data_IF_265583034620
#
_entry.id   IF_265583034620
#
_cell.length_a   1.000
_cell.length_b   1.000
_cell.length_c   1.000
_cell.angle_alpha   90.00
_cell.angle_beta   90.00
_cell.angle_gamma   90.00
#
_symmetry.space_group_name_H-M   'P 1'
#
loop_
_entity.id
_entity.type
_entity.pdbx_description
1 polymer ?
#
# COMPACT_ATOMS: atom_id res chain seq x y z
N UNK A 1 -3.90 30.82 -20.87
CA UNK A 1 -3.34 30.95 -20.00
C UNK A 1 -3.18 29.44 -19.28
N UNK A 2 -2.09 28.52 -19.82
CA UNK A 2 -2.60 27.18 -19.51
C UNK A 2 -2.19 26.94 -18.03
N UNK A 3 -2.44 26.38 -16.78
CA UNK A 3 -2.78 26.47 -15.73
C UNK A 3 -2.12 25.29 -15.17
N UNK A 4 -1.58 25.03 -14.06
CA UNK A 4 -0.68 24.05 -13.62
C UNK A 4 -1.76 23.02 -13.95
N UNK A 5 -2.61 22.80 -13.56
CA UNK A 5 -3.70 21.64 -13.73
C UNK A 5 -3.72 21.26 -15.32
N UNK A 6 -3.66 22.24 -15.78
CA UNK A 6 -3.59 21.89 -17.30
C UNK A 6 -2.35 21.47 -18.17
N UNK A 7 -0.86 22.28 -17.46
CA UNK A 7 0.06 21.28 -17.74
C UNK A 7 0.68 20.09 -17.02
N UNK A 8 -0.40 19.52 -15.84
CA UNK A 8 -0.17 18.74 -15.56
C UNK A 8 -0.92 17.33 -16.46
N UNK A 9 -2.38 17.81 -16.94
CA UNK A 9 -2.45 16.95 -17.28
C UNK A 9 -2.27 16.96 -18.62
N UNK A 10 -1.65 17.46 -19.01
CA UNK A 10 -0.46 16.97 -20.57
C UNK A 10 0.36 16.85 -20.41
N UNK A 11 1.64 17.02 -19.51
CA UNK A 11 2.74 15.50 -18.91
C UNK A 11 1.74 14.82 -18.29
N UNK A 12 1.77 13.64 -19.42
CA UNK A 12 1.75 12.11 -18.56
C UNK A 12 2.50 11.48 -17.28
N UNK A 13 2.34 12.12 -16.37
CA UNK A 13 3.46 11.59 -15.27
C UNK A 13 2.52 10.18 -14.58
N UNK A 14 3.24 9.39 -15.48
CA UNK A 14 3.21 8.31 -14.72
C UNK A 14 3.99 7.83 -13.68
N UNK A 15 4.73 7.94 -12.78
CA UNK A 15 5.13 8.01 -11.74
C UNK A 15 5.80 9.37 -10.57
N UNK A 16 5.18 9.26 -9.84
CA UNK A 16 5.57 10.19 -8.80
C UNK A 16 6.04 10.18 -7.66
N UNK A 17 7.24 10.27 -7.26
CA UNK A 17 8.00 10.49 -6.13
C UNK A 17 8.55 11.46 -5.05
N UNK A 18 7.59 11.23 -3.82
CA UNK A 18 7.76 12.70 -2.89
C UNK A 18 9.07 12.07 -1.81
N UNK A 19 10.13 12.95 -1.77
CA UNK A 19 11.20 12.93 -1.04
C UNK A 19 11.17 13.56 0.07
N UNK A 20 9.93 13.83 0.63
CA UNK A 20 9.75 14.19 2.37
C UNK A 20 10.12 13.20 2.87
N UNK A 21 11.04 13.43 4.09
CA UNK A 21 11.32 12.51 5.00
C UNK A 21 9.54 11.61 5.45
N UNK A 22 8.98 11.89 5.68
CA UNK A 22 7.33 11.68 6.58
C UNK A 22 6.23 12.69 5.91
N UNK A 23 5.30 12.40 4.78
CA UNK A 23 4.15 12.47 4.49
C UNK A 23 2.72 12.30 5.70
N UNK A 24 1.83 13.23 5.67
CA UNK A 24 0.84 12.88 6.76
C UNK A 24 -0.57 12.88 5.43
N UNK A 25 -1.12 11.61 6.25
CA UNK A 25 -2.49 11.38 5.18
C UNK A 25 -3.73 12.62 4.48
N UNK A 26 -3.46 13.58 5.32
CA UNK A 26 -4.28 14.69 4.62
C UNK A 26 -3.54 15.40 3.11
N UNK A 27 -2.07 15.50 3.68
CA UNK A 27 -1.36 16.31 2.44
C UNK A 27 -1.13 15.52 1.05
N UNK A 28 -1.12 13.98 1.75
CA UNK A 28 -1.11 12.92 0.92
C UNK A 28 -2.19 13.12 -0.47
N UNK A 29 -3.47 12.63 0.40
CA UNK A 29 -4.92 12.88 -0.37
C UNK A 29 -4.63 13.73 -1.22
N UNK A 30 -4.89 15.22 -0.72
CA UNK A 30 -4.76 16.93 -1.37
C UNK A 30 -3.61 16.43 -2.52
N UNK A 31 -2.62 15.92 -2.56
CA UNK A 31 -1.70 15.90 -3.83
C UNK A 31 -1.99 14.99 -4.85
N UNK A 32 -2.92 13.99 -4.16
CA UNK A 32 -3.32 12.77 -4.92
C UNK A 32 -4.60 13.19 -5.87
N UNK A 33 -5.26 14.31 -5.21
CA UNK A 33 -6.68 15.16 -6.24
C UNK A 33 -6.27 15.89 -7.08
N UNK A 34 -4.96 16.25 -7.27
CA UNK A 34 -4.48 16.96 -8.63
C UNK A 34 -3.78 16.08 -9.06
N UNK A 35 -2.86 14.85 -8.56
CA UNK A 35 -2.40 14.39 -9.66
C UNK A 35 -3.39 12.88 -10.18
N UNK A 36 -4.36 12.72 -10.55
CA UNK A 36 -5.37 11.51 -10.98
C UNK A 36 -5.04 10.55 -11.90
N UNK A 37 -4.07 11.32 -12.83
CA UNK A 37 -3.28 10.02 -13.86
C UNK A 37 -2.41 9.44 -13.27
N UNK A 38 -1.73 9.50 -12.26
CA UNK A 38 -0.91 8.96 -11.58
C UNK A 38 -0.59 7.05 -12.12
N UNK A 39 0.15 6.32 -12.21
CA UNK A 39 0.08 5.51 -12.20
C UNK A 39 1.10 4.26 -10.96
N UNK A 40 1.99 5.08 -10.64
CA UNK A 40 2.69 4.58 -9.49
C UNK A 40 3.27 5.81 -8.56
N UNK A 41 3.34 5.32 -7.29
CA UNK A 41 3.61 6.44 -6.00
C UNK A 41 5.17 5.77 -5.50
N UNK A 42 6.09 6.31 -5.28
CA UNK A 42 6.92 6.66 -4.47
C UNK A 42 6.88 7.79 -2.81
N UNK A 43 6.93 6.48 -1.87
CA UNK A 43 7.08 7.65 -0.65
C UNK A 43 8.12 7.40 0.37
N UNK A 44 8.99 8.15 0.51
CA UNK A 44 10.08 7.85 2.26
C UNK A 44 8.69 6.95 3.13
N UNK A 45 8.17 8.27 3.74
CA UNK A 45 7.12 7.33 4.82
C UNK A 45 6.10 7.90 4.82
N UNK A 46 5.23 7.46 5.55
CA UNK A 46 3.71 7.99 5.78
C UNK A 46 3.33 7.92 7.31
N UNK A 47 2.47 9.38 7.74
CA UNK A 47 1.85 9.20 9.29
C UNK A 47 0.81 9.05 8.92
N UNK A 48 0.05 7.88 8.88
CA UNK A 48 -1.11 7.86 8.91
C UNK A 48 -1.75 8.53 10.36
N UNK A 49 -2.86 9.32 10.36
CA UNK A 49 -4.07 9.52 11.88
C UNK A 49 -4.90 8.71 12.10
N UNK A 50 -4.54 7.64 12.87
CA UNK A 50 -5.61 6.08 13.03
C UNK A 50 -6.75 6.76 13.45
N UNK A 51 -7.35 8.20 13.07
CA UNK A 51 -8.86 8.12 12.94
C UNK A 51 -9.04 8.40 11.52
N UNK A 52 -9.30 6.96 10.69
CA UNK A 52 -10.06 6.20 9.81
C UNK A 52 -11.10 7.40 9.73
N UNK A 53 -10.75 8.35 8.62
CA UNK A 53 -11.89 8.99 8.11
C UNK A 53 -12.88 8.13 7.93
N UNK A 54 -14.33 9.10 8.78
CA UNK A 54 -15.44 8.68 9.07
C UNK A 54 -15.84 8.75 7.59
N UNK A 55 -16.61 7.54 7.07
CA UNK A 55 -17.29 7.42 6.12
C UNK A 55 -18.56 8.27 5.66
N UNK A 56 -18.54 8.96 6.52
CA UNK A 56 -19.75 9.77 6.78
C UNK A 56 -19.54 11.49 6.68
N UNK A 57 -18.41 11.58 7.18
CA UNK A 57 -18.08 13.04 7.01
C UNK A 57 -17.69 13.61 5.51
N UNK A 58 -17.81 14.85 5.52
CA UNK A 58 -17.31 15.65 4.44
C UNK A 58 -15.81 15.19 3.88
N UNK A 59 -14.64 15.07 4.43
CA UNK A 59 -13.71 14.44 4.27
C UNK A 59 -13.54 12.92 3.76
N UNK A 60 -14.44 12.42 4.62
CA UNK A 60 -14.64 10.98 3.93
C UNK A 60 -14.95 10.75 2.64
N UNK A 61 -16.51 11.54 2.17
CA UNK A 61 -16.89 11.77 1.03
C UNK A 61 -15.53 12.24 0.30
N UNK A 62 -14.78 12.78 0.38
CA UNK A 62 -13.70 13.39 -0.36
C UNK A 62 -12.51 12.12 -0.50
N UNK A 63 -12.07 11.72 0.82
CA UNK A 63 -11.45 10.48 0.79
C UNK A 63 -12.34 9.48 -0.27
N UNK A 64 -13.20 9.14 -0.37
CA UNK A 64 -14.20 7.88 -1.62
C UNK A 64 -14.09 8.47 -2.87
N UNK A 65 -14.19 9.40 -2.80
CA UNK A 65 -13.81 10.29 -4.49
C UNK A 65 -12.39 9.96 -5.45
N UNK A 66 -11.59 10.63 -4.49
CA UNK A 66 -10.23 10.37 -4.47
C UNK A 66 -9.88 9.10 -4.55
N UNK A 67 -10.06 8.19 -4.04
CA UNK A 67 -10.25 7.01 -3.51
C UNK A 67 -10.37 6.00 -5.04
N UNK A 68 -11.67 6.91 -5.54
CA UNK A 68 -12.37 5.47 -6.56
C UNK A 68 -11.81 6.28 -7.94
N UNK A 69 -10.99 7.89 -8.29
CA UNK A 69 -10.95 8.35 -8.95
C UNK A 69 -9.08 8.04 -9.69
N UNK A 70 -7.88 8.09 -9.00
CA UNK A 70 -6.89 8.16 -9.11
C UNK A 70 -6.70 6.37 -9.91
N UNK A 71 -6.00 6.04 -10.70
CA UNK A 71 -4.65 5.37 -10.87
C UNK A 71 -4.20 4.80 -10.70
N UNK A 72 -3.32 4.76 -9.31
CA UNK A 72 -2.29 4.29 -8.88
C UNK A 72 -2.61 3.08 -8.57
N UNK A 73 -1.73 1.79 -9.38
CA UNK A 73 -1.29 0.59 -9.25
C UNK A 73 -0.21 0.14 -8.54
N UNK A 74 0.61 0.36 -8.50
CA UNK A 74 2.28 0.56 -8.00
C UNK A 74 2.01 1.77 -6.74
N UNK A 75 2.25 0.96 -5.50
CA UNK A 75 3.38 1.98 -4.58
C UNK A 75 4.28 1.51 -4.06
N UNK A 76 5.32 2.38 -3.65
CA UNK A 76 6.38 2.04 -2.90
C UNK A 76 6.20 2.92 -1.86
N UNK A 77 6.46 2.12 -0.22
CA UNK A 77 7.14 2.71 0.97
C UNK A 77 8.26 2.42 1.31
N UNK A 78 9.12 3.56 1.46
CA UNK A 78 10.50 3.26 1.52
C UNK A 78 10.55 2.87 3.07
N UNK A 79 9.64 3.45 4.18
CA UNK A 79 9.54 3.14 5.19
C UNK A 79 7.99 2.93 6.02
N UNK A 80 8.38 1.91 6.35
CA UNK A 80 6.96 1.53 7.25
C UNK A 80 6.84 1.98 8.40
N UNK A 81 6.11 2.77 9.00
CA UNK A 81 5.95 3.34 10.36
C UNK A 81 5.12 2.20 11.51
N UNK A 82 3.89 2.24 11.01
CA UNK A 82 2.73 1.53 11.69
C UNK A 82 1.97 0.91 10.61
N UNK A 83 1.51 -0.52 10.98
CA UNK A 83 0.58 -1.35 10.17
C UNK A 83 -0.83 -0.18 9.25
N UNK A 84 -1.30 0.63 10.07
CA UNK A 84 -1.77 1.66 9.86
C UNK A 84 -1.75 2.00 8.51
N UNK A 85 -0.38 2.44 8.41
CA UNK A 85 -0.29 2.81 7.10
C UNK A 85 0.01 2.77 5.95
N UNK A 86 -0.63 0.70 5.24
CA UNK A 86 -0.62 -0.19 4.86
C UNK A 86 -2.03 -0.21 4.58
N UNK A 87 -3.33 0.11 5.39
CA UNK A 87 -4.76 0.04 5.52
C UNK A 87 -5.01 1.80 5.04
N UNK A 88 -4.32 2.76 5.24
CA UNK A 88 -4.64 3.71 4.78
C UNK A 88 -4.37 3.97 3.49
N UNK A 89 -3.03 3.08 2.69
CA UNK A 89 -2.67 2.97 1.77
C UNK A 89 -4.02 2.13 0.54
N UNK A 90 -4.01 1.15 1.21
CA UNK A 90 -5.12 -0.19 0.65
C UNK A 90 -6.55 0.59 -0.03
N UNK A 91 -6.68 1.42 1.55
CA UNK A 91 -8.25 2.15 0.89
C UNK A 91 -8.14 3.42 -0.20
N UNK A 92 -7.23 4.21 0.04
CA UNK A 92 -6.75 5.16 -0.52
C UNK A 92 -6.56 4.89 -2.34
N UNK A 93 -6.05 3.32 -2.81
CA UNK A 93 -5.29 3.06 -3.77
C UNK A 93 -6.43 1.61 -3.71
N UNK A 94 -7.55 1.76 -4.26
CA UNK A 94 -8.52 0.41 -4.07
C UNK A 94 -7.45 -0.73 -5.59
N UNK A 95 -7.09 0.02 -6.30
CA UNK A 95 -6.44 -0.34 -7.77
C UNK A 95 -5.21 -0.84 -7.65
N UNK A 96 -4.75 -0.75 -6.28
CA UNK A 96 -2.79 -1.18 -5.82
C UNK A 96 -3.23 -2.66 -6.63
N UNK A 97 -2.00 -3.11 -7.17
CA UNK A 97 -1.86 -4.57 -7.35
C UNK A 97 -0.19 -4.92 -6.79
N UNK A 98 0.45 -3.81 -6.39
CA UNK A 98 1.57 -3.78 -6.00
C UNK A 98 2.16 -3.08 -4.78
N UNK A 99 2.73 -3.38 -4.23
CA UNK A 99 3.11 -2.66 -2.68
C UNK A 99 4.38 -3.18 -2.37
N UNK A 100 5.39 -2.21 -2.55
CA UNK A 100 6.57 -2.74 -2.17
C UNK A 100 7.14 -1.54 -0.93
N UNK A 101 7.65 -2.62 0.11
CA UNK A 101 7.59 -1.70 1.49
C UNK A 101 8.88 -2.37 2.55
N UNK A 102 9.61 -1.64 2.60
CA UNK A 102 11.11 -2.05 4.04
C UNK A 102 10.39 -2.21 5.25
N UNK A 103 10.06 -3.21 5.81
CA UNK A 103 9.38 -3.37 7.33
C UNK A 103 10.78 -3.51 8.54
N UNK A 104 12.38 -4.10 7.92
CA UNK A 104 13.06 -4.23 8.24
C UNK A 104 13.75 -3.10 9.70
N UNK A 105 13.91 -2.06 9.15
CA UNK A 105 14.34 -0.59 9.71
C UNK A 105 13.65 0.15 10.91
N UNK A 106 12.47 -0.79 11.13
CA UNK A 106 11.33 -0.14 12.03
C UNK A 106 11.07 -1.23 13.34
N UNK A 107 11.79 -2.07 13.30
CA UNK A 107 11.10 -3.40 14.52
C UNK A 107 9.90 -3.96 14.65
N UNK A 108 8.70 -3.69 13.07
CA UNK A 108 7.78 -4.55 13.03
C UNK A 108 7.83 -6.21 12.97
N UNK A 109 6.77 -6.34 13.91
CA UNK A 109 6.17 -7.67 13.80
C UNK A 109 6.24 -8.21 12.21
N UNK A 110 6.75 -8.35 11.77
CA UNK A 110 6.20 -8.92 10.58
C UNK A 110 5.23 -10.35 10.69
N UNK A 111 5.65 -11.11 11.37
CA UNK A 111 4.88 -11.98 12.05
C UNK A 111 3.08 -11.44 12.20
N UNK A 112 3.19 -10.55 12.55
CA UNK A 112 1.99 -10.04 13.18
C UNK A 112 1.59 -8.84 12.19
N UNK A 113 2.08 -8.65 11.22
CA UNK A 113 1.56 -8.11 10.16
C UNK A 113 1.06 -8.27 9.27
N UNK A 114 1.78 -9.24 8.80
CA UNK A 114 1.26 -10.41 7.86
C UNK A 114 0.03 -11.39 8.53
N UNK A 115 0.06 -11.73 9.36
CA UNK A 115 -1.46 -12.09 10.24
C UNK A 115 -2.38 -11.40 9.72
N UNK A 116 -2.34 -9.94 10.05
CA UNK A 116 -3.25 -8.70 10.39
C UNK A 116 -3.98 -8.65 8.67
N UNK A 117 -2.47 -8.38 7.90
CA UNK A 117 -3.05 -8.29 6.28
C UNK A 117 -4.11 -9.36 5.94
N UNK A 118 -3.63 -10.44 6.11
CA UNK A 118 -3.89 -11.93 5.69
C UNK A 118 -5.53 -12.21 6.34
N UNK A 119 -5.57 -11.61 7.07
CA UNK A 119 -6.90 -11.47 7.85
C UNK A 119 -7.69 -10.55 7.30
N UNK A 120 -7.11 -9.40 6.78
CA UNK A 120 -8.21 -8.62 5.95
C UNK A 120 -8.33 -8.82 4.61
N UNK A 121 -7.58 -9.52 3.85
CA UNK A 121 -8.27 -9.57 2.33
C UNK A 121 -8.52 -11.11 2.77
N UNK A 122 -8.89 -11.99 3.57
CA UNK A 122 -9.65 -12.86 3.96
C UNK A 122 -11.33 -12.24 4.48
N UNK A 123 -10.94 -11.54 5.33
CA UNK A 123 -12.30 -10.49 5.36
C UNK A 123 -13.19 -9.63 4.56
N UNK A 124 -12.53 -8.61 3.66
CA UNK A 124 -12.71 -8.07 3.06
C UNK A 124 -13.25 -8.86 1.36
N UNK A 125 -13.92 -8.50 1.33
CA UNK A 125 -14.56 -8.76 0.02
C UNK A 125 -13.99 -8.13 -1.79
N UNK A 126 -13.04 -6.99 -1.28
CA UNK A 126 -12.18 -6.67 -2.09
C UNK A 126 -11.13 -7.39 -3.00
N UNK A 127 -11.83 -8.14 -4.06
CA UNK A 127 -11.08 -8.62 -5.42
C UNK A 127 -9.24 -7.89 -5.46
N UNK A 128 -9.25 -6.69 -5.51
CA UNK A 128 -8.29 -6.38 -5.84
C UNK A 128 -7.23 -6.86 -4.95
N UNK A 129 -7.40 -6.43 -3.68
CA UNK A 129 -6.65 -7.10 -2.63
C UNK A 129 -6.20 -8.58 -2.77
N UNK A 130 -6.94 -9.62 -2.97
CA UNK A 130 -6.77 -10.74 -3.67
C UNK A 130 -5.11 -10.77 -4.76
N UNK A 131 -4.93 -9.94 -5.55
CA UNK A 131 -4.24 -9.52 -6.94
C UNK A 131 -3.84 -9.04 -6.33
N UNK A 132 -3.10 -8.25 -5.12
CA UNK A 132 -2.24 -7.22 -4.57
C UNK A 132 -0.27 -8.20 -4.72
N UNK A 133 0.35 -7.97 -4.89
CA UNK A 133 1.43 -8.18 -4.94
C UNK A 133 2.32 -7.52 -3.48
N UNK A 134 2.87 -8.04 -2.61
CA UNK A 134 3.43 -7.46 -1.32
C UNK A 134 4.71 -7.86 -1.69
N UNK A 135 5.89 -6.94 -1.70
CA UNK A 135 6.86 -7.03 -1.93
C UNK A 135 8.17 -6.68 -0.76
N UNK A 136 8.22 -7.36 0.33
CA UNK A 136 8.87 -7.13 1.03
C UNK A 136 10.41 -7.33 0.74
N UNK A 137 10.98 -6.19 0.98
CA UNK A 137 12.62 -5.60 0.60
C UNK A 137 13.49 -6.57 1.91
N UNK A 138 14.19 -7.06 1.93
CA UNK A 138 15.81 -7.62 2.90
C UNK A 138 15.13 -8.79 3.88
N UNK A 139 14.33 -10.00 3.00
CA UNK A 139 14.12 -10.51 3.96
C UNK A 139 14.82 -12.02 3.49
N UNK A 140 15.37 -12.08 5.12
CA UNK A 140 16.17 -13.19 4.80
C UNK A 140 15.92 -14.52 4.97
N UNK A 141 16.35 -15.50 5.36
CA UNK A 141 15.88 -17.30 4.66
C UNK A 141 15.39 -17.34 5.87
N UNK A 142 15.66 -17.14 7.23
CA UNK A 142 15.24 -17.70 8.41
C UNK A 142 13.50 -16.84 8.84
N UNK A 143 13.65 -15.42 8.10
CA UNK A 143 12.29 -14.93 8.34
C UNK A 143 11.55 -15.87 6.83
N UNK A 144 11.68 -16.19 5.86
CA UNK A 144 11.32 -16.73 4.71
C UNK A 144 10.40 -17.81 5.47
N UNK A 145 11.29 -18.98 6.27
CA UNK A 145 10.64 -20.07 6.62
C UNK A 145 10.06 -19.45 7.94
N UNK A 146 9.98 -18.97 8.77
CA UNK A 146 9.18 -18.36 9.68
C UNK A 146 7.85 -18.30 9.37
N UNK A 147 7.84 -17.43 7.87
CA UNK A 147 6.55 -17.13 7.31
C UNK A 147 5.91 -18.22 6.80
N UNK A 148 6.29 -18.97 6.32
CA UNK A 148 6.07 -20.36 6.03
C UNK A 148 5.24 -21.29 6.74
N UNK A 149 6.37 -21.53 8.13
CA UNK A 149 5.78 -22.18 9.64
C UNK A 149 4.10 -21.39 9.35
N UNK A 150 3.92 -20.27 9.52
CA UNK A 150 3.14 -19.13 10.45
C UNK A 150 1.81 -19.53 9.27
N UNK A 151 2.03 -19.79 8.08
CA UNK A 151 1.39 -19.49 7.30
C UNK A 151 0.23 -20.78 7.15
N UNK A 152 1.49 -22.24 7.55
CA UNK A 152 0.79 -23.31 7.28
C UNK A 152 0.21 -23.86 8.34
N UNK A 153 1.11 -23.44 10.01
CA UNK A 153 -0.04 -23.76 11.02
C UNK A 153 -0.85 -23.18 10.83
N UNK A 154 -1.22 -21.98 10.73
CA UNK A 154 -2.36 -21.15 11.47
C UNK A 154 -3.81 -21.13 10.15
N UNK A 155 -3.18 -22.22 8.99
CA UNK A 155 -4.21 -22.39 7.90
C UNK A 155 -4.63 -21.27 7.60
N UNK A 156 -3.85 -19.91 7.53
CA UNK A 156 -4.48 -18.48 7.24
C UNK A 156 -4.99 -18.48 5.44
N UNK A 157 -4.54 -19.49 4.91
CA UNK A 157 -4.45 -19.30 3.62
C UNK A 157 -4.92 -20.44 2.75
N UNK A 158 -6.08 -20.36 1.71
CA UNK A 158 -6.48 -21.57 1.42
C UNK A 158 -5.79 -21.42 -0.26
N UNK A 159 -5.33 -20.43 -0.91
CA UNK A 159 -4.81 -20.07 -2.26
C UNK A 159 -3.91 -19.21 -2.68
N UNK A 160 -2.75 -19.52 -2.32
CA UNK A 160 -1.59 -18.27 -2.29
C UNK A 160 -0.62 -18.80 -2.99
N UNK A 161 0.62 -18.17 -3.10
CA UNK A 161 2.28 -18.08 -3.64
C UNK A 161 2.76 -17.51 -2.75
N UNK A 162 3.70 -17.98 -2.45
CA UNK A 162 5.02 -17.18 -1.97
C UNK A 162 6.12 -17.27 -3.09
N UNK A 163 6.51 -16.40 -3.74
CA UNK A 163 7.69 -16.78 -4.21
C UNK A 163 8.96 -15.32 -3.62
N UNK A 164 10.19 -16.26 -3.50
CA UNK A 164 11.33 -15.67 -3.28
C UNK A 164 11.53 -15.52 -4.80
N UNK A 165 11.97 -13.86 -4.92
CA UNK A 165 13.11 -13.50 -5.87
C UNK A 165 14.25 -12.73 -5.76
N UNK A 166 15.28 -13.34 -5.70
CA UNK A 166 16.34 -12.91 -4.92
C UNK A 166 16.24 -12.73 -3.25
N UNK A 167 16.31 -11.28 -3.12
CA UNK A 167 16.36 -10.98 -1.82
C UNK A 167 15.02 -10.57 -1.28
N UNK A 168 13.98 -10.64 -1.71
CA UNK A 168 12.77 -10.49 -1.41
C UNK A 168 11.64 -11.39 -1.48
N UNK A 169 10.64 -11.30 -0.78
CA UNK A 169 9.41 -11.85 -0.90
C UNK A 169 8.44 -10.93 -1.35
N UNK A 170 7.80 -12.10 -2.71
CA UNK A 170 6.52 -11.65 -3.10
C UNK A 170 5.54 -12.43 -3.05
N UNK A 171 4.18 -12.01 -2.28
CA UNK A 171 2.53 -12.69 -1.77
C UNK A 171 2.17 -12.55 -2.83
N UNK A 172 1.48 -13.68 -3.88
CA UNK A 172 0.41 -13.15 -4.75
C UNK A 172 -0.65 -14.42 -4.55
N UNK A 173 -1.73 -13.97 -4.52
CA UNK A 173 -2.99 -14.94 -4.39
C UNK A 173 -3.44 -15.54 -5.79
N UNK A 174 -3.93 -16.33 -6.13
CA UNK A 174 -4.57 -17.38 -7.40
C UNK A 174 -6.13 -16.91 -7.35
#
# INVERSE_FOLDING_TARGET
MMTIHDMLAVVNIYHFELFREKICSPTLINIIDKLLEVGSLKIRSLSSSSSFISDLSDEGKTFRIISKKNKITKVCLEKMNEINDIYFLIRLYPRMNYLQMNCINNNIDLESFLQNILRIINNDYNQYLRSMIFHILTADNKMIEKLNQMINSNKLLVHYTIKRVLDHIDLQWK
#
